data_IF_130289635340
#
_entry.id   IF_130289635340
#
_cell.length_a   1.000
_cell.length_b   1.000
_cell.length_c   1.000
_cell.angle_alpha   90.00
_cell.angle_beta   90.00
_cell.angle_gamma   90.00
#
_symmetry.space_group_name_H-M   'P 1'
#
loop_
_entity.id
_entity.type
_entity.pdbx_description
1 polymer ?
#
# COMPACT_ATOMS: atom_id res chain seq x y z
N UNK A 1 -40.85 18.97 -12.86
CA UNK A 1 -39.13 18.31 -12.30
C UNK A 1 -39.83 16.73 -12.83
N UNK A 2 -39.19 16.59 -13.94
CA UNK A 2 -38.35 15.87 -14.43
C UNK A 2 -37.39 14.40 -13.93
N UNK A 3 -37.70 13.27 -13.50
CA UNK A 3 -36.94 12.05 -12.67
C UNK A 3 -35.61 12.12 -13.65
N UNK A 4 -34.51 12.14 -12.54
CA UNK A 4 -33.56 12.28 -13.16
C UNK A 4 -32.19 11.27 -12.03
N UNK A 5 -33.35 10.45 -11.73
CA UNK A 5 -32.89 9.07 -10.67
C UNK A 5 -32.35 8.11 -11.32
N UNK A 6 -32.81 7.92 -12.77
CA UNK A 6 -32.41 6.29 -13.37
C UNK A 6 -30.75 6.31 -13.11
N UNK A 7 -30.01 7.17 -12.74
CA UNK A 7 -28.76 6.63 -12.42
C UNK A 7 -28.45 6.14 -10.94
N UNK A 8 -29.45 6.06 -10.44
CA UNK A 8 -29.40 5.86 -8.62
C UNK A 8 -30.08 4.26 -8.56
N UNK A 9 -29.69 3.48 -9.17
CA UNK A 9 -30.71 1.80 -9.27
C UNK A 9 -29.72 0.85 -8.05
N UNK A 10 -28.71 1.29 -7.84
CA UNK A 10 -27.65 0.45 -6.76
C UNK A 10 -26.92 1.62 -5.73
N UNK A 11 -27.35 2.24 -4.44
CA UNK A 11 -26.05 2.85 -3.70
C UNK A 11 -26.16 1.71 -2.73
N UNK A 12 -24.86 1.52 -2.76
CA UNK A 12 -24.57 -0.07 -1.81
C UNK A 12 -24.53 0.67 -0.25
N UNK A 13 -23.54 1.87 -0.01
CA UNK A 13 -23.10 2.44 1.56
C UNK A 13 -23.17 3.82 0.91
N UNK A 14 -23.94 4.33 1.89
CA UNK A 14 -24.20 5.97 2.40
C UNK A 14 -23.00 6.53 3.35
N UNK A 15 -22.03 7.24 3.11
CA UNK A 15 -21.06 7.80 4.02
C UNK A 15 -21.32 9.64 3.84
N UNK A 16 -21.23 10.22 5.64
CA UNK A 16 -21.38 11.59 5.48
C UNK A 16 -20.26 11.70 5.33
N UNK A 17 -19.69 13.04 4.29
CA UNK A 17 -18.30 13.53 4.43
C UNK A 17 -18.10 15.14 4.32
N UNK A 18 -18.19 16.09 5.12
CA UNK A 18 -18.41 17.09 5.41
C UNK A 18 -19.61 17.92 5.05
N UNK A 19 -21.09 17.04 5.46
CA UNK A 19 -22.25 17.59 5.46
C UNK A 19 -22.54 17.21 3.87
N UNK A 20 -22.18 16.26 3.41
CA UNK A 20 -22.42 15.86 1.85
C UNK A 20 -22.16 14.43 1.96
N UNK A 21 -23.40 13.96 0.83
CA UNK A 21 -23.53 12.17 0.98
C UNK A 21 -22.47 11.41 -0.16
N UNK A 22 -21.51 10.86 0.45
CA UNK A 22 -20.27 10.43 -0.79
C UNK A 22 -21.00 8.85 -1.22
N UNK A 23 -20.61 8.76 -2.40
CA UNK A 23 -21.48 7.45 -3.15
C UNK A 23 -20.46 7.13 -3.90
N UNK A 24 -20.52 5.62 -5.11
CA UNK A 24 -20.04 5.53 -5.76
C UNK A 24 -21.11 5.17 -7.00
N UNK A 25 -20.57 5.82 -7.86
CA UNK A 25 -21.28 5.47 -9.21
C UNK A 25 -21.15 4.62 -9.80
N UNK A 26 -22.38 3.18 -10.35
CA UNK A 26 -21.98 2.04 -10.92
C UNK A 26 -21.46 1.90 -12.34
N UNK A 27 -21.99 3.31 -13.01
CA UNK A 27 -22.03 3.50 -14.54
C UNK A 27 -20.70 4.13 -14.49
N UNK A 28 -20.61 5.02 -14.13
CA UNK A 28 -19.53 5.91 -14.50
C UNK A 28 -17.93 5.34 -13.49
N UNK A 29 -18.24 4.26 -12.57
CA UNK A 29 -17.10 3.44 -11.61
C UNK A 29 -16.27 4.94 -10.88
N UNK A 30 -17.39 6.10 -10.93
CA UNK A 30 -16.40 7.41 -10.16
C UNK A 30 -17.42 7.11 -8.64
N UNK A 31 -16.15 8.22 -8.13
CA UNK A 31 -16.65 8.41 -6.55
C UNK A 31 -17.12 9.12 -6.96
N UNK A 32 -18.37 9.78 -6.19
CA UNK A 32 -19.36 11.07 -6.36
C UNK A 32 -19.83 11.87 -5.01
N UNK A 33 -20.12 12.82 -5.06
CA UNK A 33 -20.98 13.50 -3.36
C UNK A 33 -21.96 14.44 -4.24
N UNK A 34 -22.72 14.10 -3.45
CA UNK A 34 -24.30 14.63 -3.55
C UNK A 34 -24.58 15.99 -2.35
N UNK A 35 -24.31 17.30 -2.40
CA UNK A 35 -24.30 18.64 -1.35
C UNK A 35 -26.12 18.29 -1.35
N UNK A 36 -26.45 18.38 0.10
CA UNK A 36 -28.48 18.20 -0.01
C UNK A 36 -28.87 19.50 0.02
N UNK A 37 -27.97 20.69 0.50
CA UNK A 37 -28.20 22.03 0.58
C UNK A 37 -28.65 22.31 -1.05
N UNK A 38 -27.57 22.19 -1.55
CA UNK A 38 -27.61 22.72 -3.18
C UNK A 38 -28.25 21.72 -4.19
N UNK A 39 -28.18 20.95 -3.90
CA UNK A 39 -29.23 19.78 -4.50
C UNK A 39 -28.25 19.14 -5.93
N UNK A 40 -27.01 19.45 -5.59
CA UNK A 40 -25.90 19.52 -6.71
C UNK A 40 -24.89 18.00 -6.46
N UNK A 41 -25.12 17.08 -7.20
CA UNK A 41 -24.15 15.76 -7.51
C UNK A 41 -22.62 16.59 -8.30
N UNK A 42 -21.47 16.30 -7.84
CA UNK A 42 -19.95 16.38 -8.25
C UNK A 42 -19.76 15.18 -8.24
N UNK A 43 -18.85 14.91 -9.38
CA UNK A 43 -17.56 13.92 -9.11
C UNK A 43 -16.90 14.19 -8.26
N UNK A 44 -16.43 13.17 -6.88
CA UNK A 44 -15.81 13.51 -6.04
C UNK A 44 -14.08 13.79 -6.99
N UNK A 45 -13.63 14.97 -7.07
CA UNK A 45 -12.16 15.38 -8.03
C UNK A 45 -11.49 15.13 -6.38
N UNK A 46 -10.59 13.99 -5.81
CA UNK A 46 -9.23 14.15 -5.39
C UNK A 46 -8.61 15.16 -6.61
N UNK A 47 -8.61 16.40 -5.27
CA UNK A 47 -7.32 17.12 -5.53
C UNK A 47 -5.97 16.66 -5.83
N UNK A 48 -5.22 16.13 -6.92
CA UNK A 48 -4.03 15.39 -6.49
C UNK A 48 -2.53 16.12 -6.28
N UNK A 49 -2.69 17.09 -6.58
CA UNK A 49 -1.86 18.16 -6.10
C UNK A 49 -0.85 18.25 -4.65
N UNK A 50 0.42 18.27 -5.04
CA UNK A 50 1.24 17.74 -3.53
C UNK A 50 0.93 18.85 -2.58
N UNK A 51 0.55 19.96 -2.52
CA UNK A 51 0.14 20.74 -1.33
C UNK A 51 -1.56 20.27 -1.21
N UNK A 52 -2.40 20.43 -1.77
CA UNK A 52 -3.68 19.56 -1.34
C UNK A 52 -3.38 18.21 -0.98
N UNK A 53 -3.02 17.62 -1.10
CA UNK A 53 -2.57 16.19 -0.43
C UNK A 53 -1.77 16.27 0.89
N UNK A 54 -1.23 17.32 1.54
CA UNK A 54 -0.53 17.69 2.98
C UNK A 54 -1.59 17.91 3.64
N UNK A 55 -2.48 19.10 2.64
CA UNK A 55 -3.47 19.80 3.50
C UNK A 55 -4.42 18.61 3.44
N UNK A 56 -4.87 17.55 3.00
CA UNK A 56 -6.35 16.11 3.45
C UNK A 56 -5.26 15.75 4.34
N UNK A 57 -3.91 14.90 4.42
CA UNK A 57 -2.94 14.13 5.51
C UNK A 57 -3.39 15.16 6.42
N UNK A 58 -2.70 16.09 6.91
CA UNK A 58 -2.99 16.64 7.64
C UNK A 58 -4.23 16.91 8.19
N UNK A 59 -5.28 17.57 8.10
CA UNK A 59 -6.71 17.60 8.21
C UNK A 59 -7.34 16.13 8.94
N UNK A 60 -6.97 14.91 8.61
CA UNK A 60 -7.03 13.45 8.77
C UNK A 60 -6.47 13.13 9.96
N UNK A 61 -5.13 13.76 9.97
CA UNK A 61 -4.10 13.21 11.51
C UNK A 61 -4.62 14.65 12.00
N UNK A 62 -5.26 15.99 12.01
CA UNK A 62 -5.72 16.22 12.83
C UNK A 62 -6.71 15.65 13.70
N UNK A 63 -8.06 15.21 12.43
CA UNK A 63 -9.08 14.91 13.20
C UNK A 63 -8.84 13.32 13.87
N UNK A 64 -7.77 12.53 13.60
CA UNK A 64 -7.59 11.46 14.36
C UNK A 64 -6.96 11.83 15.64
N UNK A 65 -6.59 12.82 15.86
CA UNK A 65 -5.42 13.15 16.92
C UNK A 65 -6.53 13.61 18.08
N UNK A 66 -7.52 14.70 17.66
CA UNK A 66 -8.56 15.28 18.44
C UNK A 66 -9.76 13.99 18.74
N UNK A 67 -10.18 13.24 17.96
CA UNK A 67 -10.73 11.88 18.51
C UNK A 67 -10.23 10.92 19.48
N UNK A 68 -8.65 11.13 19.10
CA UNK A 68 -8.05 10.09 20.03
C UNK A 68 -8.07 11.08 21.59
N UNK A 69 -7.92 12.52 21.33
CA UNK A 69 -7.77 12.95 22.99
C UNK A 69 -9.23 12.55 23.55
N UNK A 70 -10.44 13.06 22.71
CA UNK A 70 -11.66 13.57 23.83
C UNK A 70 -12.02 12.01 23.89
N UNK A 71 -11.43 11.00 23.20
CA UNK A 71 -11.26 9.35 24.00
C UNK A 71 -11.23 9.59 25.25
N UNK A 72 -9.46 9.21 25.19
CA UNK A 72 -8.76 9.64 26.47
C UNK A 72 -9.63 10.75 27.48
N UNK A 73 -9.94 12.06 27.40
CA UNK A 73 -10.30 12.63 28.32
C UNK A 73 -11.99 12.09 28.80
N UNK A 74 -12.63 11.30 28.23
CA UNK A 74 -14.25 10.78 28.04
C UNK A 74 -14.17 9.71 29.12
N UNK A 75 -13.26 8.61 28.80
CA UNK A 75 -13.05 7.71 29.31
C UNK A 75 -11.59 7.74 31.08
N UNK A 76 -11.10 8.89 31.20
CA UNK A 76 -10.82 9.08 32.26
C UNK A 76 -9.12 8.50 31.67
N UNK A 77 -8.28 8.28 30.92
CA UNK A 77 -7.39 7.61 30.55
C UNK A 77 -6.04 8.27 30.35
N UNK A 78 -4.99 7.10 31.19
CA UNK A 78 -3.87 7.86 31.16
C UNK A 78 -3.32 8.25 29.50
N UNK A 79 -2.41 9.11 29.54
CA UNK A 79 -1.36 9.75 28.08
C UNK A 79 -1.11 8.47 27.46
N UNK A 80 -0.40 7.07 28.30
CA UNK A 80 0.57 6.48 28.17
C UNK A 80 -0.77 5.17 27.38
N UNK A 81 -1.86 4.72 28.30
CA UNK A 81 -2.38 3.88 28.18
C UNK A 81 -2.75 3.67 26.36
N UNK A 82 -3.19 2.10 26.08
CA UNK A 82 -3.04 1.66 24.85
C UNK A 82 -4.65 2.07 24.85
N UNK A 83 -4.84 2.26 23.66
CA UNK A 83 -6.32 2.44 22.89
C UNK A 83 -7.09 1.53 22.02
N UNK A 84 -6.20 0.74 22.32
CA UNK A 84 -6.56 -0.52 21.08
C UNK A 84 -7.38 -1.56 21.63
N UNK A 85 -8.52 -1.65 22.57
CA UNK A 85 -9.04 -1.87 23.12
C UNK A 85 -10.79 -2.03 22.36
N UNK A 86 -11.99 -2.49 23.66
CA UNK A 86 -13.10 -3.02 23.00
C UNK A 86 -13.87 -1.39 23.09
N UNK A 87 -13.35 -0.13 23.63
CA UNK A 87 -13.50 1.07 23.73
C UNK A 87 -13.43 1.26 21.73
N UNK A 88 -12.84 0.70 21.04
CA UNK A 88 -13.57 1.24 19.35
C UNK A 88 -12.55 2.04 19.18
N UNK A 89 -11.46 2.40 19.52
CA UNK A 89 -10.02 3.79 18.96
C UNK A 89 -9.66 3.53 17.95
N UNK A 90 -8.81 4.29 17.30
CA UNK A 90 -8.12 4.14 15.85
C UNK A 90 -6.51 3.56 16.64
N UNK A 91 -6.10 2.11 16.28
CA UNK A 91 -5.13 1.85 16.67
C UNK A 91 -3.63 2.89 17.03
N UNK A 92 -2.83 2.12 17.99
CA UNK A 92 -1.39 3.56 17.94
C UNK A 92 -0.93 3.53 17.01
N UNK A 93 -0.82 2.57 16.20
CA UNK A 93 0.14 2.09 15.23
C UNK A 93 -0.63 3.01 13.82
N UNK A 94 -1.84 3.10 13.65
CA UNK A 94 -2.55 3.78 12.47
C UNK A 94 -1.99 5.52 13.25
N UNK A 95 -2.48 5.76 14.00
CA UNK A 95 -1.68 7.67 14.77
C UNK A 95 0.01 7.35 14.19
N UNK A 96 0.81 6.67 13.76
CA UNK A 96 2.14 6.61 14.15
C UNK A 96 2.21 6.72 13.19
N UNK A 97 1.57 5.79 11.90
CA UNK A 97 1.47 5.75 10.37
C UNK A 97 1.01 6.90 9.73
N UNK A 98 0.11 7.72 10.38
CA UNK A 98 -0.62 9.21 9.43
C UNK A 98 0.33 10.15 10.11
N UNK A 99 1.05 10.05 11.11
CA UNK A 99 2.57 11.15 11.40
C UNK A 99 3.28 10.40 10.05
N UNK A 100 3.89 9.54 10.10
CA UNK A 100 4.80 9.43 8.94
C UNK A 100 4.55 9.85 8.04
N UNK A 101 2.80 9.28 7.21
CA UNK A 101 2.72 9.81 6.11
C UNK A 101 2.52 11.63 5.80
N UNK A 102 1.94 12.27 6.63
CA UNK A 102 2.12 13.90 7.02
C UNK A 102 3.18 14.16 6.90
N UNK A 103 4.47 13.96 7.33
CA UNK A 103 6.05 14.08 6.97
C UNK A 103 6.58 13.63 6.25
N UNK A 104 5.61 12.43 5.64
CA UNK A 104 6.56 12.02 3.75
C UNK A 104 5.87 12.86 2.93
N UNK A 105 4.64 13.38 3.65
CA UNK A 105 3.96 14.42 2.06
C UNK A 105 4.60 16.13 2.01
N UNK A 106 5.12 16.54 3.25
CA UNK A 106 5.94 17.61 3.40
C UNK A 106 7.14 17.58 3.16
N UNK A 107 7.23 16.25 3.09
CA UNK A 107 9.19 15.73 2.61
C UNK A 107 9.26 16.28 1.09
N UNK A 108 7.61 15.48 0.44
CA UNK A 108 8.18 15.24 -1.06
C UNK A 108 8.07 16.45 -1.63
N UNK A 109 7.22 17.20 -1.05
CA UNK A 109 6.54 18.74 -1.13
C UNK A 109 7.55 20.17 -1.62
N UNK A 110 8.64 19.50 -0.21
CA UNK A 110 9.57 20.32 -0.21
C UNK A 110 11.01 20.03 -1.18
N UNK A 111 11.53 18.48 -1.44
CA UNK A 111 12.13 18.36 -2.26
C UNK A 111 11.57 18.54 -3.65
N UNK A 112 10.63 18.60 -4.00
CA UNK A 112 9.75 18.78 -5.16
C UNK A 112 10.42 20.48 -5.71
N UNK A 113 9.87 21.23 -4.54
CA UNK A 113 10.13 22.83 -4.42
C UNK A 113 11.38 22.73 -4.75
N UNK A 114 12.73 22.07 -3.99
CA UNK A 114 13.95 22.50 -4.07
C UNK A 114 14.49 22.16 -5.34
N UNK A 115 13.54 21.40 -6.37
CA UNK A 115 14.49 21.04 -7.89
C UNK A 115 13.85 21.83 -8.64
N UNK A 116 12.71 22.21 -8.33
CA UNK A 116 11.94 23.00 -9.29
C UNK A 116 10.25 23.36 -8.95
N UNK A 117 10.15 24.94 -8.52
CA UNK A 117 8.78 25.29 -7.85
C UNK A 117 8.03 25.56 -9.03
N UNK A 118 8.32 25.59 -9.91
CA UNK A 118 7.57 25.67 -11.34
C UNK A 118 6.33 24.09 -11.44
N UNK A 119 7.16 23.24 -11.04
CA UNK A 119 6.68 21.83 -11.23
C UNK A 119 5.77 21.92 -9.92
N UNK A 120 5.65 21.99 -9.52
CA UNK A 120 4.96 21.74 -8.42
C UNK A 120 3.10 21.73 -8.94
N UNK A 121 3.06 22.67 -9.39
CA UNK A 121 1.57 22.49 -10.06
C UNK A 121 1.14 21.36 -11.27
N UNK A 122 2.40 21.15 -11.76
CA UNK A 122 2.16 19.82 -12.66
C UNK A 122 2.19 18.58 -12.60
N UNK A 123 2.69 18.55 -11.00
CA UNK A 123 2.52 17.30 -10.44
C UNK A 123 0.92 16.64 -10.41
N UNK A 124 1.03 15.58 -11.11
CA UNK A 124 -0.54 15.10 -10.52
C UNK A 124 0.04 13.73 -9.82
N UNK A 125 -0.36 13.50 -8.80
CA UNK A 125 0.13 12.47 -8.03
C UNK A 125 -0.74 11.75 -7.91
N UNK A 126 -1.53 11.12 -8.96
CA UNK A 126 -2.27 10.27 -9.03
C UNK A 126 -1.87 9.62 -10.08
N UNK A 127 -0.99 9.68 -10.75
CA UNK A 127 0.35 9.50 -11.56
C UNK A 127 1.29 8.18 -10.61
N UNK A 128 1.29 8.36 -9.57
CA UNK A 128 2.11 7.72 -8.76
C UNK A 128 1.39 6.53 -8.00
N UNK A 129 -0.17 6.27 -8.01
CA UNK A 129 -0.90 5.10 -8.09
C UNK A 129 -1.11 4.50 -9.47
N UNK A 130 -0.20 5.02 -10.26
CA UNK A 130 -0.49 3.92 -11.46
C UNK A 130 0.74 3.16 -11.51
N UNK A 131 2.03 3.43 -10.67
CA UNK A 131 3.17 3.07 -10.89
C UNK A 131 3.03 1.90 -9.38
N UNK A 132 2.08 2.40 -8.71
CA UNK A 132 1.80 1.58 -7.45
C UNK A 132 1.27 0.21 -7.73
N UNK A 133 0.17 0.47 -8.92
CA UNK A 133 -0.93 -0.38 -9.46
C UNK A 133 -0.49 -1.45 -10.18
N UNK A 134 0.59 -0.86 -11.30
CA UNK A 134 1.17 -1.57 -11.49
C UNK A 134 2.62 -2.57 -11.19
N UNK A 135 2.92 -2.24 -9.85
CA UNK A 135 4.05 -3.05 -8.98
C UNK A 135 3.23 -4.12 -8.78
N UNK A 136 1.79 -3.85 -8.11
CA UNK A 136 0.60 -5.18 -7.48
C UNK A 136 0.40 -5.69 -8.31
N UNK A 137 -0.01 -5.21 -9.71
CA UNK A 137 -0.23 -6.28 -10.94
C UNK A 137 0.88 -7.21 -11.36
N UNK A 138 1.78 -6.97 -11.63
CA UNK A 138 3.46 -7.35 -11.67
C UNK A 138 3.71 -8.49 -10.83
N UNK A 139 3.40 -7.94 -9.64
CA UNK A 139 3.58 -9.43 -8.47
C UNK A 139 2.44 -10.33 -8.55
N UNK A 140 1.58 -10.13 -8.89
CA UNK A 140 0.19 -10.83 -9.46
C UNK A 140 0.28 -12.10 -10.47
N UNK A 141 0.91 -11.12 -11.49
CA UNK A 141 1.78 -11.89 -12.39
C UNK A 141 2.84 -12.89 -12.46
N UNK A 142 3.48 -12.73 -11.51
CA UNK A 142 4.60 -13.17 -10.89
C UNK A 142 4.06 -14.87 -10.38
N UNK A 143 2.68 -14.80 -9.44
CA UNK A 143 2.59 -15.70 -9.22
C UNK A 143 1.24 -16.49 -10.48
N UNK A 144 0.74 -16.17 -11.01
CA UNK A 144 -0.47 -16.92 -11.85
C UNK A 144 0.02 -15.82 -13.34
N UNK A 145 0.04 -16.36 -14.74
CA UNK A 145 0.52 -15.90 -16.08
C UNK A 145 -0.93 -14.94 -16.00
N UNK A 146 -2.13 -15.71 -15.45
CA UNK A 146 -3.48 -15.06 -15.79
C UNK A 146 -4.48 -15.16 -14.92
N UNK A 147 -5.51 -14.51 -13.84
CA UNK A 147 -5.90 -14.60 -13.09
C UNK A 147 -7.55 -13.95 -13.05
N UNK A 148 -8.56 -14.68 -12.31
CA UNK A 148 -9.56 -13.91 -12.08
C UNK A 148 -9.90 -12.75 -10.88
N UNK A 149 -10.85 -12.41 -11.07
CA UNK A 149 -10.77 -10.89 -10.15
C UNK A 149 -11.12 -11.75 -8.78
N UNK A 150 -11.66 -12.62 -8.80
CA UNK A 150 -12.06 -13.23 -7.22
C UNK A 150 -10.64 -13.69 -6.75
N UNK A 151 -9.84 -14.42 -7.65
CA UNK A 151 -8.33 -15.10 -7.44
C UNK A 151 -7.48 -13.76 -6.62
N UNK A 152 -7.44 -12.95 -7.85
CA UNK A 152 -6.76 -11.42 -7.54
C UNK A 152 -7.13 -10.89 -6.11
N UNK A 153 -8.13 -10.65 -5.66
CA UNK A 153 -9.04 -10.37 -4.06
C UNK A 153 -8.48 -11.35 -3.44
N UNK A 154 -8.49 -12.61 -3.42
CA UNK A 154 -8.15 -13.15 -2.03
C UNK A 154 -6.49 -13.57 -2.11
N UNK A 155 -5.76 -13.40 -2.83
CA UNK A 155 -4.18 -12.72 -3.28
C UNK A 155 -3.94 -11.54 -3.06
N UNK A 156 -5.23 -10.37 -2.86
CA UNK A 156 -4.50 -8.88 -2.69
C UNK A 156 -3.96 -8.59 -1.28
N UNK A 157 -3.83 -9.17 -0.82
CA UNK A 157 -3.31 -8.82 0.87
C UNK A 157 -1.71 -9.71 0.72
N UNK A 158 -1.65 -10.88 0.03
CA UNK A 158 -0.61 -11.45 -0.08
C UNK A 158 0.37 -10.60 -1.11
N UNK A 159 0.16 -10.15 -2.50
CA UNK A 159 0.45 -9.32 -3.19
C UNK A 159 0.95 -8.01 -2.65
N UNK A 160 0.24 -7.39 -1.83
CA UNK A 160 0.54 -5.85 -0.90
C UNK A 160 1.69 -6.30 -0.42
N UNK A 161 2.16 -7.06 0.46
CA UNK A 161 3.04 -7.71 1.36
C UNK A 161 4.50 -8.12 0.61
N UNK A 162 4.21 -8.67 -0.25
CA UNK A 162 5.51 -9.01 -1.16
C UNK A 162 6.01 -7.53 -2.14
N UNK A 163 5.04 -7.16 -2.85
CA UNK A 163 5.42 -5.95 -3.36
C UNK A 163 6.09 -4.26 -2.13
N UNK A 164 5.32 -4.82 -1.00
CA UNK A 164 6.05 -3.52 0.01
C UNK A 164 7.28 -3.89 0.20
N UNK A 165 7.80 -5.54 0.39
CA UNK A 165 9.07 -5.99 0.53
C UNK A 165 9.87 -5.97 -0.64
N UNK A 166 9.71 -5.46 -1.92
CA UNK A 166 10.35 -5.45 -3.41
C UNK A 166 10.67 -4.01 -3.25
N UNK A 167 10.10 -2.77 -2.74
CA UNK A 167 9.77 -1.47 -3.18
C UNK A 167 11.00 -1.10 -2.07
N UNK A 168 10.32 -1.43 -0.72
CA UNK A 168 11.76 -0.94 0.37
C UNK A 168 12.80 -1.83 0.77
N UNK A 169 13.50 -1.21 1.45
CA UNK A 169 14.53 -1.97 1.99
C UNK A 169 14.51 -2.29 3.08
N UNK A 170 13.81 -3.34 3.07
CA UNK A 170 12.90 -4.19 3.82
C UNK A 170 14.28 -5.13 4.38
N UNK A 171 14.37 -4.91 5.63
CA UNK A 171 15.17 -5.94 6.56
C UNK A 171 14.31 -6.60 7.45
N UNK A 172 14.36 -8.14 7.04
CA UNK A 172 13.74 -8.99 8.19
C UNK A 172 14.99 -8.84 9.90
N UNK A 173 14.25 -7.78 10.99
CA UNK A 173 14.19 -7.70 12.04
C UNK A 173 13.63 -9.32 12.30
N UNK A 174 14.16 -10.03 12.23
CA UNK A 174 13.36 -11.27 13.34
C UNK A 174 13.99 -11.08 14.68
N UNK A 175 12.83 -10.25 15.66
CA UNK A 175 12.95 -10.63 16.95
C UNK A 175 13.43 -12.05 17.61
N UNK A 176 14.65 -12.11 17.26
CA UNK A 176 14.57 -13.08 18.01
C UNK A 176 15.34 -12.80 19.51
N UNK A 177 14.57 -13.34 20.32
CA UNK A 177 14.50 -13.57 22.08
C UNK A 177 15.69 -13.16 22.11
N UNK A 178 16.30 -12.57 23.41
CA UNK A 178 17.57 -12.52 23.92
C UNK A 178 18.52 -13.66 24.07
N UNK A 179 17.59 -14.93 23.95
CA UNK A 179 18.45 -16.11 24.01
C UNK A 179 17.59 -16.77 23.06
N UNK A 180 18.38 -17.16 21.72
CA UNK A 180 17.77 -18.18 20.62
C UNK A 180 16.85 -19.84 21.61
N UNK A 181 16.20 -19.68 21.05
CA UNK A 181 15.59 -20.77 21.22
C UNK A 181 16.02 -22.48 20.61
N UNK A 182 17.02 -22.62 19.55
CA UNK A 182 17.74 -23.35 18.85
C UNK A 182 18.89 -23.49 19.78
N UNK A 183 19.18 -24.74 20.08
CA UNK A 183 20.75 -24.64 20.63
C UNK A 183 21.39 -24.56 19.63
N UNK A 184 22.57 -22.98 20.21
CA UNK A 184 23.88 -22.92 19.88
C UNK A 184 24.74 -24.04 19.35
N UNK A 185 25.07 -24.16 18.08
CA UNK A 185 25.56 -25.02 17.16
C UNK A 185 27.31 -24.43 18.28
N UNK A 186 27.57 -25.70 18.79
CA UNK A 186 29.53 -25.83 19.20
C UNK A 186 30.27 -25.74 18.23
N UNK A 187 29.87 -25.87 17.17
CA UNK A 187 30.86 -25.46 15.44
C UNK A 187 30.29 -24.21 14.93
N UNK A 188 30.24 -23.21 15.75
CA UNK A 188 29.94 -21.89 14.92
C UNK A 188 31.40 -21.18 14.08
N UNK A 189 30.81 -21.37 13.14
CA UNK A 189 32.22 -20.38 12.51
C UNK A 189 31.72 -18.67 12.14
N UNK A 190 32.79 -17.97 11.92
CA UNK A 190 32.56 -16.44 12.11
C UNK A 190 31.73 -16.19 10.16
N UNK A 191 31.11 -15.72 10.24
CA UNK A 191 31.01 -15.55 8.53
C UNK A 191 31.66 -15.35 7.61
N UNK A 192 33.01 -14.96 8.45
CA UNK A 192 34.46 -14.23 7.74
C UNK A 192 34.83 -15.37 7.45
N UNK A 193 35.19 -16.77 7.81
CA UNK A 193 35.71 -17.86 8.35
C UNK A 193 34.64 -19.05 7.56
N UNK A 194 33.59 -18.79 6.87
CA UNK A 194 32.76 -19.52 6.45
C UNK A 194 33.77 -19.66 5.15
N UNK A 195 33.92 -21.08 4.97
CA UNK A 195 34.96 -21.19 3.54
C UNK A 195 34.14 -21.11 2.54
N UNK A 196 34.31 -20.07 1.73
CA UNK A 196 33.46 -19.65 0.37
C UNK A 196 33.29 -20.73 -0.62
N UNK A 197 32.26 -21.59 -0.99
CA UNK A 197 32.78 -23.14 -2.32
C UNK A 197 33.34 -22.02 -3.37
N UNK A 198 34.55 -22.58 -3.57
CA UNK A 198 35.64 -22.72 -4.91
C UNK A 198 34.50 -22.35 -6.11
N UNK A 199 33.96 -21.76 -6.83
CA UNK A 199 33.41 -22.22 -7.85
C UNK A 199 34.08 -23.67 -8.67
N UNK A 200 33.16 -24.20 -9.21
CA UNK A 200 33.78 -25.81 -9.66
C UNK A 200 34.70 -24.93 -10.98
N UNK A 201 35.81 -25.36 -11.64
CA UNK A 201 36.05 -24.96 -13.26
C UNK A 201 34.58 -24.47 -14.05
N UNK A 202 35.10 -23.36 -14.36
CA UNK A 202 33.91 -22.95 -15.77
C UNK A 202 34.65 -24.38 -16.93
N UNK A 203 33.94 -25.61 -17.18
CA UNK A 203 33.81 -26.14 -18.05
C UNK A 203 33.18 -25.71 -19.76
N UNK A 204 33.51 -25.92 -20.70
CA UNK A 204 32.50 -25.67 -21.69
C UNK A 204 31.66 -27.02 -21.40
N UNK A 205 30.03 -26.08 -22.06
CA UNK A 205 29.16 -27.10 -21.80
C UNK A 205 28.90 -27.93 -23.14
N UNK A 206 28.97 -29.60 -23.20
CA UNK A 206 28.90 -29.95 -24.09
C UNK A 206 28.06 -29.64 -25.13
N UNK A 207 28.08 -29.71 -26.47
CA UNK A 207 26.61 -29.21 -27.68
C UNK A 207 25.52 -30.13 -27.19
N UNK A 208 25.91 -31.00 -26.77
CA UNK A 208 24.69 -32.43 -26.98
C UNK A 208 23.63 -32.11 -25.91
N UNK A 209 24.87 -31.91 -24.42
CA UNK A 209 24.22 -31.56 -22.88
C UNK A 209 23.31 -30.09 -23.10
N UNK A 210 23.87 -29.20 -23.82
CA UNK A 210 22.92 -28.33 -23.96
C UNK A 210 21.80 -28.61 -25.07
N UNK A 211 21.74 -29.04 -26.27
CA UNK A 211 20.61 -29.12 -26.65
C UNK A 211 19.43 -30.36 -25.77
N UNK A 212 19.98 -31.42 -25.27
CA UNK A 212 18.89 -31.63 -24.31
C UNK A 212 18.54 -30.98 -23.43
N UNK A 213 19.21 -30.02 -22.87
CA UNK A 213 18.39 -29.12 -21.64
C UNK A 213 17.30 -28.40 -22.35
N UNK A 214 18.19 -27.57 -23.74
CA UNK A 214 16.82 -26.98 -24.69
C UNK A 214 15.74 -27.48 -24.71
N UNK A 215 15.89 -28.75 -25.07
CA UNK A 215 14.29 -29.55 -25.72
C UNK A 215 13.69 -30.27 -24.32
N UNK A 216 14.27 -29.82 -22.81
CA UNK A 216 13.89 -30.34 -21.47
C UNK A 216 12.62 -28.81 -21.41
N UNK A 217 14.00 -27.81 -21.25
CA UNK A 217 13.01 -26.78 -21.17
C UNK A 217 11.65 -26.38 -22.02
N UNK A 218 11.75 -26.71 -23.33
CA UNK A 218 10.89 -26.43 -24.14
C UNK A 218 9.47 -27.75 -23.59
N UNK A 219 10.10 -28.76 -23.37
CA UNK A 219 9.31 -30.09 -22.90
C UNK A 219 8.08 -29.49 -21.67
N UNK A 220 8.62 -28.87 -20.87
CA UNK A 220 8.33 -28.26 -19.73
C UNK A 220 7.73 -26.73 -19.38
N UNK A 221 7.92 -26.07 -20.85
CA UNK A 221 7.39 -25.13 -20.80
C UNK A 221 6.03 -24.74 -20.94
N UNK A 222 5.46 -24.14 -19.64
CA UNK A 222 4.23 -24.07 -19.85
C UNK A 222 3.18 -23.54 -21.39
N UNK A 223 2.34 -24.29 -21.60
CA UNK A 223 1.40 -24.09 -22.60
C UNK A 223 0.94 -22.81 -22.17
N UNK A 224 1.19 -21.72 -23.13
CA UNK A 224 0.46 -20.15 -22.84
C UNK A 224 -0.64 -20.03 -23.66
#
# INVERSE_FOLDING_TARGET
LRNSSDSCKEIKRLYGYEGNIVFTDNKDQKVKTFNSLSATVETFVLSSQPQDAVCNVSSVNAYIKNTVAEVRQHYKMKETATINGPEGTVSRKTQESLVLLERGMEQLRDNVKNVNEDYLGDIDLRTLLTTQVENLHAVSHFKNETFTALQYGQDFGTISKESLKRTTKWGAKYFTLEKSYYPVPKSSVELRDVNVMKLPPADNVDPNIEAAMKELVDRYRPVK
#
